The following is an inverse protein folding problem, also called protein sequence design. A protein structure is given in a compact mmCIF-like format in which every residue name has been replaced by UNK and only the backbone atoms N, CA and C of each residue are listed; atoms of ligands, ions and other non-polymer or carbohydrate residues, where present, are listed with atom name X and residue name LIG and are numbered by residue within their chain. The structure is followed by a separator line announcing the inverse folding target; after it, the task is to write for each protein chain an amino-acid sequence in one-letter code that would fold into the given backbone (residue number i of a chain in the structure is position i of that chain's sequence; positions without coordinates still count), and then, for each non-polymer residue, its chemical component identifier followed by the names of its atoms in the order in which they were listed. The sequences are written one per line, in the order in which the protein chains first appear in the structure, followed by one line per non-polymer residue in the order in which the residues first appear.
data_IF_205418717269
#
_entry.id   IF_205418717269
#
_cell.length_a   1.000
_cell.length_b   1.000
_cell.length_c   1.000
_cell.angle_alpha   90.00
_cell.angle_beta   90.00
_cell.angle_gamma   90.00
#
_symmetry.space_group_name_H-M   'P 1'
#
loop_
_entity.id
_entity.type
_entity.pdbx_description
1 polymer ?
#
# COMPACT_ATOMS: atom_id res chain seq x y z
N UNK A 1 40.04 -6.01 -21.48
CA UNK A 1 38.41 -6.02 -20.91
C UNK A 1 37.99 -5.13 -19.80
N UNK A 2 37.71 -3.98 -19.90
CA UNK A 2 37.20 -3.74 -18.51
C UNK A 2 35.72 -4.17 -18.73
N UNK A 3 35.19 -5.15 -18.26
CA UNK A 3 34.05 -5.57 -17.50
C UNK A 3 33.56 -4.32 -16.84
N UNK A 4 32.29 -3.43 -17.29
CA UNK A 4 32.37 -2.64 -16.89
C UNK A 4 31.24 -3.25 -15.65
N UNK A 5 31.02 -3.15 -14.38
CA UNK A 5 30.28 -3.49 -13.88
C UNK A 5 29.13 -2.56 -13.28
N UNK A 6 27.94 -3.30 -14.75
CA UNK A 6 26.54 -3.57 -14.55
C UNK A 6 25.92 -3.10 -13.23
N UNK A 7 26.58 -3.55 -12.13
CA UNK A 7 25.70 -4.19 -10.60
C UNK A 7 27.17 -2.80 -9.90
N UNK A 8 26.70 -2.02 -9.85
CA UNK A 8 26.46 -0.54 -8.94
C UNK A 8 25.56 -0.32 -7.60
N UNK A 9 24.50 -1.01 -8.15
CA UNK A 9 23.05 -0.56 -7.27
C UNK A 9 22.26 -2.33 -7.12
N UNK A 10 21.88 -2.03 -5.51
CA UNK A 10 21.39 -3.35 -5.58
C UNK A 10 19.74 -3.62 -4.73
N UNK A 11 18.92 -3.62 -5.63
CA UNK A 11 17.67 -3.42 -5.04
C UNK A 11 16.86 -4.93 -4.27
N UNK A 12 16.55 -4.43 -2.90
CA UNK A 12 15.31 -5.62 -2.30
C UNK A 12 15.14 -5.65 -1.00
N UNK A 13 14.57 -6.06 -0.51
CA UNK A 13 13.85 -6.36 1.15
C UNK A 13 14.60 -5.90 1.91
N UNK A 14 14.06 -6.09 3.42
CA UNK A 14 15.13 -6.28 4.72
C UNK A 14 16.48 -7.48 4.36
N UNK A 15 16.35 -8.58 3.44
CA UNK A 15 17.15 -9.52 3.52
C UNK A 15 18.27 -8.59 3.27
N UNK A 16 18.78 -7.80 2.38
CA UNK A 16 19.88 -7.09 1.71
C UNK A 16 20.57 -6.47 3.44
N UNK A 17 20.23 -6.35 4.36
CA UNK A 17 20.27 -6.12 5.54
C UNK A 17 21.39 -7.31 6.46
N UNK A 18 20.71 -7.92 6.12
CA UNK A 18 21.93 -9.68 6.47
C UNK A 18 23.56 -9.58 6.58
N UNK A 19 23.97 -10.26 7.78
CA UNK A 19 25.26 -10.39 7.40
C UNK A 19 26.30 -10.80 6.39
N UNK A 20 24.91 -11.90 5.86
CA UNK A 20 25.01 -12.85 4.45
C UNK A 20 25.81 -11.69 2.89
N UNK A 21 24.95 -10.92 3.13
CA UNK A 21 25.30 -9.93 1.87
C UNK A 21 26.64 -8.37 2.76
N UNK A 22 27.61 -8.82 1.83
CA UNK A 22 28.49 -7.92 1.53
C UNK A 22 28.43 -7.20 0.50
N UNK A 23 29.30 -5.71 0.75
CA UNK A 23 29.41 -4.72 0.35
C UNK A 23 30.74 -4.28 0.02
N UNK A 24 31.48 -4.06 -1.11
CA UNK A 24 33.26 -3.72 -1.49
C UNK A 24 33.07 -2.42 -0.48
N UNK A 25 32.36 -1.31 -1.58
CA UNK A 25 32.46 -0.34 -1.08
C UNK A 25 31.10 0.59 -0.78
N UNK A 26 30.01 0.86 0.30
CA UNK A 26 29.11 0.68 0.16
C UNK A 26 28.76 2.23 0.79
N UNK A 27 28.46 3.40 -0.59
CA UNK A 27 28.42 4.71 -0.73
C UNK A 27 27.54 5.12 -0.18
N UNK A 28 25.88 4.45 -0.73
CA UNK A 28 24.32 5.18 -0.36
C UNK A 28 23.84 4.09 -0.18
N UNK A 29 22.65 4.65 1.13
CA UNK A 29 21.68 3.45 1.31
C UNK A 29 20.00 4.40 1.48
N UNK A 30 19.78 3.77 0.57
CA UNK A 30 17.83 4.30 0.58
C UNK A 30 17.26 3.23 1.27
N UNK A 31 16.24 4.33 2.52
CA UNK A 31 15.91 3.24 2.82
C UNK A 31 13.91 3.80 2.90
N UNK A 32 13.11 3.02 2.50
CA UNK A 32 11.88 3.27 2.04
C UNK A 32 10.68 2.97 2.92
N UNK A 33 9.74 3.21 3.77
CA UNK A 33 9.22 2.57 4.69
C UNK A 33 9.54 2.04 5.86
N UNK A 34 10.70 2.95 6.29
CA UNK A 34 11.21 3.12 7.40
C UNK A 34 10.59 1.67 8.94
N UNK A 35 9.56 2.66 8.83
CA UNK A 35 8.64 1.66 10.14
C UNK A 35 8.45 0.20 9.62
N UNK A 36 9.15 -0.29 8.62
CA UNK A 36 9.04 -2.01 8.28
C UNK A 36 10.81 -2.06 9.01
N UNK A 37 11.27 -1.65 9.37
CA UNK A 37 12.64 -1.83 9.77
C UNK A 37 13.01 -1.31 11.42
N UNK A 38 13.52 -2.07 12.30
CA UNK A 38 14.03 -2.24 13.41
C UNK A 38 14.83 -1.08 13.76
N UNK A 39 15.14 -0.78 14.73
CA UNK A 39 16.72 0.25 15.33
C UNK A 39 17.53 -0.17 15.06
N UNK A 40 17.56 -2.01 15.62
CA UNK A 40 18.90 -2.56 15.49
C UNK A 40 19.54 -2.95 13.89
N UNK A 41 18.49 -3.29 12.76
CA UNK A 41 18.20 -3.66 11.60
C UNK A 41 18.89 -2.14 10.69
N UNK A 42 18.95 -1.09 11.33
CA UNK A 42 19.01 -0.07 10.52
C UNK A 42 20.60 0.00 11.02
N UNK A 43 21.14 0.12 12.60
CA UNK A 43 22.50 0.09 12.97
C UNK A 43 23.72 -0.51 12.41
N UNK A 44 23.04 -1.81 11.81
CA UNK A 44 23.97 -2.78 11.35
C UNK A 44 24.20 -2.27 9.98
N UNK A 45 23.40 -1.33 9.13
CA UNK A 45 23.92 -0.62 7.40
C UNK A 45 24.48 0.18 7.94
N UNK A 46 25.39 0.66 9.21
CA UNK A 46 26.75 1.58 9.68
C UNK A 46 27.95 0.77 9.64
N UNK A 47 27.40 -0.18 10.26
CA UNK A 47 28.96 -1.03 10.50
C UNK A 47 28.99 -1.94 9.50
N UNK A 48 28.68 -2.58 8.34
CA UNK A 48 28.97 -2.77 7.26
C UNK A 48 30.45 -2.53 6.25
N UNK A 49 30.61 -1.11 6.48
CA UNK A 49 32.23 -1.03 5.92
C UNK A 49 32.67 0.00 6.97
N UNK A 50 33.88 0.02 6.45
CA UNK A 50 34.99 0.54 7.36
C UNK A 50 34.64 2.45 7.47
N UNK A 51 34.07 2.68 6.30
CA UNK A 51 33.64 4.38 6.29
C UNK A 51 31.40 3.98 6.03
N UNK A 52 31.06 4.90 7.19
CA UNK A 52 30.16 4.73 7.46
C UNK A 52 29.17 5.30 5.94
N UNK A 53 27.85 4.61 5.18
CA UNK A 53 27.42 5.24 4.03
C UNK A 53 26.31 6.56 4.50
N UNK A 54 26.49 7.13 3.46
CA UNK A 54 25.32 7.80 3.46
C UNK A 54 23.72 7.42 3.45
N UNK A 55 22.95 7.95 3.93
CA UNK A 55 21.96 6.99 4.42
C UNK A 55 20.68 8.06 4.14
N UNK A 56 19.54 7.68 3.28
CA UNK A 56 18.50 8.41 2.94
C UNK A 56 17.25 7.32 3.74
N UNK A 57 16.48 7.88 4.58
CA UNK A 57 15.43 7.48 4.98
C UNK A 57 14.22 8.18 4.48
N UNK A 58 13.29 7.59 4.03
CA UNK A 58 12.21 7.82 3.37
C UNK A 58 10.82 7.09 4.10
N UNK A 59 9.52 7.88 4.66
CA UNK A 59 8.51 7.62 5.05
C UNK A 59 7.45 8.69 4.50
N UNK A 60 6.47 7.59 4.21
CA UNK A 60 4.90 8.59 3.99
C UNK A 60 4.17 9.04 5.26
N UNK A 61 4.37 8.40 6.48
CA UNK A 61 4.19 8.51 7.94
C UNK A 61 4.79 9.90 8.16
N UNK A 62 4.02 10.98 8.40
CA UNK A 62 4.19 12.01 9.06
C UNK A 62 5.09 12.04 10.67
N UNK A 63 6.49 12.13 10.98
CA UNK A 63 7.27 12.18 11.65
C UNK A 63 7.05 13.75 12.63
N UNK A 64 6.57 14.27 13.19
CA UNK A 64 7.03 15.55 13.68
C UNK A 64 8.50 16.09 14.06
N UNK A 65 8.73 17.08 13.45
CA UNK A 65 10.55 17.08 13.67
C UNK A 65 11.06 16.83 14.90
N UNK A 66 10.50 17.62 16.11
CA UNK A 66 11.00 17.38 17.32
C UNK A 66 11.23 15.54 17.36
N UNK A 67 9.71 14.99 17.06
CA UNK A 67 10.22 13.43 17.30
C UNK A 67 11.27 13.16 16.63
N UNK A 68 11.42 13.56 14.95
CA UNK A 68 12.47 12.90 14.66
C UNK A 68 13.85 13.11 15.04
N UNK A 69 14.25 14.57 15.19
CA UNK A 69 15.12 14.74 15.94
C UNK A 69 15.94 13.93 17.25
N UNK A 70 15.08 13.58 17.88
CA UNK A 70 14.72 12.88 19.11
C UNK A 70 14.67 11.19 18.90
N UNK A 71 14.79 10.83 18.14
CA UNK A 71 14.77 9.30 17.21
C UNK A 71 15.93 8.68 16.80
N UNK A 72 16.67 9.88 15.89
CA UNK A 72 17.70 9.64 15.09
C UNK A 72 19.02 10.93 14.66
N UNK A 73 18.88 11.97 16.21
CA UNK A 73 19.99 12.58 16.47
C UNK A 73 20.69 13.34 15.22
N UNK A 74 21.48 13.04 14.91
CA UNK A 74 22.02 13.75 13.22
C UNK A 74 21.51 13.52 11.75
N UNK A 75 20.13 13.35 12.06
CA UNK A 75 19.96 13.35 10.91
C UNK A 75 19.08 15.08 10.26
N UNK A 76 19.51 14.97 8.97
CA UNK A 76 18.79 16.66 8.73
C UNK A 76 17.50 16.07 7.78
N UNK A 77 16.34 16.92 8.33
CA UNK A 77 14.98 16.49 7.92
C UNK A 77 14.36 17.40 7.25
N UNK A 78 14.34 16.68 5.55
CA UNK A 78 13.60 17.76 4.64
C UNK A 78 12.06 16.88 4.63
N UNK A 79 11.39 17.66 4.30
CA UNK A 79 10.04 17.93 4.03
C UNK A 79 9.29 17.82 2.67
N UNK A 80 8.69 17.31 2.30
CA UNK A 80 7.88 17.47 0.57
C UNK A 80 6.53 17.39 0.87
N UNK A 81 6.14 18.66 0.89
CA UNK A 81 4.50 19.16 1.48
C UNK A 81 3.89 19.48 0.84
N UNK A 82 4.16 19.63 -0.98
CA UNK A 82 3.27 19.48 -2.07
C UNK A 82 2.95 18.09 -2.63
N UNK A 83 1.65 18.32 -3.48
CA UNK A 83 1.32 17.62 -4.12
C UNK A 83 2.01 17.23 -5.14
N UNK A 84 2.35 15.94 -5.96
CA UNK A 84 2.79 16.30 -6.87
C UNK A 84 1.55 16.31 -8.27
N UNK A 85 2.22 17.04 -9.10
CA UNK A 85 1.35 17.97 -10.75
C UNK A 85 0.40 16.90 -10.61
N UNK A 86 -0.92 17.30 -11.09
CA UNK A 86 -2.16 16.61 -11.53
C UNK A 86 -2.54 15.90 -10.59
N UNK A 87 -1.89 15.72 -9.32
CA UNK A 87 -3.25 15.02 -8.41
C UNK A 87 -3.98 15.80 -7.43
N UNK A 88 -5.44 15.05 -7.64
CA UNK A 88 -6.41 15.71 -7.12
C UNK A 88 -6.83 15.95 -5.47
N UNK A 89 -7.07 16.69 -4.84
CA UNK A 89 -7.53 16.77 -3.34
C UNK A 89 -8.32 15.32 -3.18
N UNK A 90 -8.43 14.64 -1.78
CA UNK A 90 -8.81 13.84 -1.59
C UNK A 90 -10.55 14.31 -0.71
N UNK A 91 -11.40 13.78 -0.75
CA UNK A 91 -12.31 13.91 -0.17
C UNK A 91 -12.64 12.91 1.07
N UNK A 92 -13.02 12.76 2.00
CA UNK A 92 -13.19 12.16 3.12
C UNK A 92 -14.28 12.19 3.63
N UNK A 93 -15.29 11.19 3.73
CA UNK A 93 -16.64 11.01 4.02
C UNK A 93 -16.70 10.37 5.08
N UNK A 94 -17.68 10.66 6.14
CA UNK A 94 -18.00 9.37 7.14
C UNK A 94 -19.88 9.28 6.42
N UNK A 95 -19.99 8.18 6.62
CA UNK A 95 -21.34 7.14 6.30
C UNK A 95 -21.51 6.60 7.69
N UNK A 96 -22.56 6.73 8.02
CA UNK A 96 -23.26 5.43 9.02
C UNK A 96 -24.07 4.30 7.76
N UNK A 97 -24.27 3.29 8.66
CA UNK A 97 -25.36 2.40 7.85
C UNK A 97 -26.78 2.85 7.45
N UNK A 98 -27.35 3.47 7.94
CA UNK A 98 -28.62 4.18 7.41
C UNK A 98 -28.37 5.07 6.38
N UNK A 99 -27.37 5.41 5.43
CA UNK A 99 -26.50 6.16 4.35
C UNK A 99 -26.45 5.26 3.29
N UNK A 100 -26.36 3.49 3.97
CA UNK A 100 -26.25 2.75 2.73
C UNK A 100 -26.63 2.94 1.17
N UNK A 101 -27.57 2.77 1.25
CA UNK A 101 -28.08 3.29 0.29
C UNK A 101 -27.52 4.31 -0.85
N UNK A 102 -27.64 5.74 0.10
CA UNK A 102 -26.78 6.63 -0.67
C UNK A 102 -25.62 6.62 -1.36
N UNK A 103 -24.74 5.56 -0.40
CA UNK A 103 -23.04 5.58 -0.79
C UNK A 103 -23.54 4.38 -2.30
N UNK A 104 -24.26 3.24 -2.33
CA UNK A 104 -24.31 2.67 -3.68
C UNK A 104 -25.10 3.36 -4.51
N UNK A 105 -25.78 4.44 -4.35
CA UNK A 105 -26.31 4.95 -5.27
C UNK A 105 -25.03 6.21 -5.79
N UNK A 106 -24.16 6.72 -5.12
CA UNK A 106 -22.77 7.25 -5.38
C UNK A 106 -22.02 6.36 -6.30
N UNK A 107 -21.55 5.09 -5.55
CA UNK A 107 -20.71 4.25 -6.43
C UNK A 107 -21.12 3.95 -7.72
N UNK A 108 -22.29 3.79 -8.10
CA UNK A 108 -23.08 3.78 -9.37
C UNK A 108 -23.10 4.73 -10.39
N UNK A 109 -23.32 6.06 -9.91
CA UNK A 109 -22.84 7.00 -10.66
C UNK A 109 -20.96 7.51 -11.32
N UNK A 110 -20.52 6.90 -10.20
CA UNK A 110 -18.45 6.83 -10.17
C UNK A 110 -18.34 6.05 -11.38
N UNK A 111 -18.92 4.69 -11.58
CA UNK A 111 -18.79 3.64 -12.14
C UNK A 111 -19.50 3.87 -13.24
N UNK A 112 -20.87 4.59 -13.54
CA UNK A 112 -21.18 5.14 -14.68
C UNK A 112 -20.50 6.10 -15.75
N UNK A 113 -19.21 6.69 -14.86
CA UNK A 113 -18.24 8.24 -15.23
C UNK A 113 -17.22 6.84 -15.72
N UNK A 114 -17.64 5.62 -15.60
CA UNK A 114 -15.64 4.62 -15.81
C UNK A 114 -14.80 4.80 -14.73
N UNK A 115 -15.36 5.15 -13.65
CA UNK A 115 -14.66 5.23 -12.35
C UNK A 115 -14.66 3.46 -11.99
N UNK A 116 -13.15 3.52 -11.15
CA UNK A 116 -13.50 2.15 -10.51
C UNK A 116 -13.44 2.49 -8.95
N UNK A 117 -14.16 1.25 -8.16
CA UNK A 117 -14.07 1.51 -6.55
C UNK A 117 -13.22 0.21 -6.16
N UNK A 118 -12.92 0.90 -4.58
CA UNK A 118 -12.56 0.07 -3.81
C UNK A 118 -13.12 -0.44 -3.24
N UNK A 119 -13.67 -1.42 -2.19
CA UNK A 119 -14.21 -1.52 -0.95
C UNK A 119 -13.21 -2.06 0.03
N UNK A 120 -13.25 -1.87 0.94
CA UNK A 120 -12.01 -2.61 1.83
C UNK A 120 -12.69 -2.73 3.11
N UNK A 121 -12.34 -4.15 3.68
CA UNK A 121 -12.64 -4.28 4.57
C UNK A 121 -11.43 -4.82 5.90
N UNK A 122 -11.19 -3.82 6.71
CA UNK A 122 -10.04 -3.64 7.60
C UNK A 122 -10.05 -5.02 8.39
N UNK A 123 -8.71 -5.81 8.51
CA UNK A 123 -8.49 -6.66 9.26
C UNK A 123 -8.20 -6.01 10.97
N UNK A 124 -9.33 -6.55 11.57
CA UNK A 124 -8.75 -6.82 13.34
C UNK A 124 -8.35 -7.22 13.28
N UNK A 125 -7.55 -7.11 14.67
CA UNK A 125 -6.45 -7.94 14.73
C UNK A 125 -7.08 -9.21 15.73
N UNK A 126 -8.48 -9.48 16.05
CA UNK A 126 -9.03 -10.34 17.32
C UNK A 126 -9.20 -11.73 16.62
N UNK A 127 -9.02 -11.96 15.32
CA UNK A 127 -9.45 -13.14 15.14
C UNK A 127 -9.34 -13.88 13.58
N UNK A 128 -8.22 -13.87 12.64
CA UNK A 128 -8.07 -14.17 11.37
C UNK A 128 -9.28 -14.94 10.36
N UNK A 129 -10.34 -15.46 11.25
CA UNK A 129 -11.49 -16.24 11.15
C UNK A 129 -12.23 -15.85 10.93
N UNK A 130 -12.64 -14.57 11.78
CA UNK A 130 -13.90 -13.78 11.61
C UNK A 130 -13.54 -12.58 10.42
N UNK A 131 -12.24 -11.92 10.83
CA UNK A 131 -12.30 -10.98 9.23
C UNK A 131 -12.06 -11.57 7.87
N UNK A 132 -11.98 -12.83 7.48
CA UNK A 132 -12.04 -13.90 6.53
C UNK A 132 -13.88 -13.50 6.21
N UNK A 133 -14.56 -13.80 7.41
CA UNK A 133 -15.72 -14.12 7.18
C UNK A 133 -16.45 -12.73 6.87
N UNK A 134 -16.10 -11.95 7.49
CA UNK A 134 -16.88 -10.33 7.62
C UNK A 134 -16.59 -10.15 6.02
N UNK A 135 -15.07 -10.13 5.29
CA UNK A 135 -14.61 -9.69 4.21
C UNK A 135 -15.82 -10.56 2.94
N UNK A 136 -16.11 -11.79 3.37
CA UNK A 136 -17.04 -12.85 2.28
C UNK A 136 -18.34 -12.76 2.19
N UNK A 137 -19.07 -12.35 3.42
CA UNK A 137 -20.19 -11.92 4.08
C UNK A 137 -20.47 -10.50 3.04
N UNK A 138 -19.26 -9.19 3.04
CA UNK A 138 -18.99 -8.14 2.30
C UNK A 138 -19.24 -8.32 0.67
N UNK A 139 -18.19 -8.62 0.72
CA UNK A 139 -18.03 -9.48 -0.86
C UNK A 139 -19.44 -9.89 -1.74
N UNK A 140 -20.02 -10.93 -1.02
CA UNK A 140 -21.52 -11.18 -1.24
C UNK A 140 -22.33 -10.25 -0.93
N UNK A 141 -23.14 -9.54 -0.22
CA UNK A 141 -23.32 -8.08 -0.39
C UNK A 141 -23.39 -7.59 -1.47
N UNK A 142 -21.93 -6.83 -1.80
CA UNK A 142 -21.56 -5.78 -2.73
C UNK A 142 -22.47 -6.35 -4.12
N UNK A 143 -21.88 -8.11 -4.31
CA UNK A 143 -22.31 -8.46 -5.34
C UNK A 143 -23.79 -8.57 -5.59
N UNK A 144 -24.85 -8.82 -4.58
CA UNK A 144 -25.87 -8.77 -4.95
C UNK A 144 -26.51 -6.92 -5.35
N UNK A 145 -26.00 -6.08 -4.81
CA UNK A 145 -26.07 -4.94 -4.81
C UNK A 145 -25.18 -4.34 -6.04
N UNK A 146 -24.53 -5.13 -7.14
CA UNK A 146 -23.85 -4.61 -8.04
C UNK A 146 -23.80 -5.79 -8.84
N UNK A 147 -25.02 -6.79 -9.36
CA UNK A 147 -25.52 -7.25 -9.80
C UNK A 147 -24.37 -7.77 -11.23
N UNK A 148 -24.06 -8.86 -11.80
CA UNK A 148 -23.26 -9.27 -13.57
C UNK A 148 -25.16 -9.36 -14.02
N UNK A 149 -24.82 -8.83 -15.34
CA UNK A 149 -23.46 -8.00 -15.97
C UNK A 149 -23.67 -6.95 -15.64
N UNK A 150 -23.90 -5.75 -15.31
CA UNK A 150 -23.86 -4.78 -15.52
C UNK A 150 -22.68 -3.97 -14.49
N UNK A 151 -22.71 -5.00 -13.52
CA UNK A 151 -21.19 -4.88 -12.60
C UNK A 151 -20.31 -5.97 -12.27
N UNK A 152 -19.50 -5.40 -12.16
CA UNK A 152 -18.38 -6.71 -11.97
C UNK A 152 -17.66 -6.42 -11.10
N UNK A 153 -17.77 -7.14 -9.99
CA UNK A 153 -16.97 -7.09 -8.97
C UNK A 153 -16.08 -8.54 -8.43
N UNK A 154 -14.57 -7.94 -7.77
CA UNK A 154 -13.43 -8.90 -7.47
C UNK A 154 -12.97 -8.46 -6.27
N UNK A 155 -12.35 -9.93 -5.73
CA UNK A 155 -11.81 -10.07 -4.49
C UNK A 155 -10.58 -10.01 -4.29
N UNK A 156 -10.04 -9.48 -3.31
CA UNK A 156 -8.44 -9.49 -3.18
C UNK A 156 -8.23 -9.78 -1.85
N UNK A 157 -7.75 -11.01 -0.84
CA UNK A 157 -7.13 -11.04 0.26
C UNK A 157 -5.82 -11.77 0.30
N UNK A 158 -5.30 -11.61 1.71
CA UNK A 158 -4.32 -12.03 1.71
C UNK A 158 -3.85 -13.76 1.54
N UNK A 159 -5.14 -14.44 1.93
CA UNK A 159 -5.15 -15.95 2.07
C UNK A 159 -5.22 -17.01 0.53
N UNK A 160 -5.40 -16.05 -0.85
CA UNK A 160 -6.12 -16.27 -1.89
C UNK A 160 -4.37 -16.91 -2.87
N UNK A 161 -4.62 -17.77 -3.48
CA UNK A 161 -3.53 -18.29 -4.05
C UNK A 161 -2.81 -17.00 -4.80
N UNK A 162 -1.63 -17.25 -4.75
CA UNK A 162 -0.88 -15.96 -5.85
C UNK A 162 -1.58 -15.90 -7.26
N UNK A 163 -1.70 -16.96 -8.00
CA UNK A 163 -2.78 -17.10 -9.33
C UNK A 163 -3.66 -16.31 -9.19
N UNK A 164 -4.54 -16.54 -8.34
CA UNK A 164 -5.90 -15.90 -8.16
C UNK A 164 -6.08 -14.12 -7.58
N UNK A 165 -5.11 -14.16 -6.70
CA UNK A 165 -5.03 -12.84 -6.62
C UNK A 165 -4.38 -11.93 -8.12
N UNK A 166 -3.40 -12.78 -8.37
CA UNK A 166 -2.82 -11.93 -9.82
C UNK A 166 -4.12 -11.40 -10.87
N UNK A 167 -4.78 -12.80 -10.81
CA UNK A 167 -5.75 -12.65 -12.24
C UNK A 167 -7.11 -11.45 -11.45
N UNK A 168 -7.03 -11.48 -10.27
CA UNK A 168 -8.26 -10.60 -9.84
C UNK A 168 -7.56 -8.83 -10.05
N UNK A 169 -6.05 -8.81 -9.85
CA UNK A 169 -5.75 -7.47 -9.91
C UNK A 169 -5.24 -7.40 -10.96
N UNK A 170 -5.43 -8.09 -12.19
CA UNK A 170 -5.44 -8.15 -14.14
C UNK A 170 -6.56 -7.32 -14.27
N UNK A 171 -7.69 -7.91 -13.29
CA UNK A 171 -8.86 -7.39 -14.13
C UNK A 171 -9.37 -6.46 -14.01
N UNK A 172 -9.12 -6.14 -12.59
CA UNK A 172 -8.84 -5.01 -11.87
C UNK A 172 -8.10 -3.34 -12.58
N UNK A 173 -6.70 -3.88 -13.12
CA UNK A 173 -6.40 -3.28 -13.83
C UNK A 173 -6.44 -2.85 -14.62
N UNK A 174 -7.16 -3.62 -15.58
CA UNK A 174 -7.44 -4.02 -17.12
C UNK A 174 -9.05 -2.81 -17.16
N UNK A 175 -9.85 -2.54 -15.83
CA UNK A 175 -10.84 -1.89 -16.15
C UNK A 175 -12.11 -3.20 -16.53
N UNK A 176 -11.96 -4.52 -16.78
CA UNK A 176 -13.19 -5.37 -16.80
C UNK A 176 -13.54 -5.90 -15.44
N UNK A 177 -12.95 -5.62 -14.12
CA UNK A 177 -14.05 -5.50 -12.99
C UNK A 177 -14.13 -3.80 -12.39
N UNK A 178 -15.13 -3.81 -11.97
CA UNK A 178 -15.78 -2.25 -11.81
C UNK A 178 -15.49 -1.35 -10.08
N UNK A 179 -15.23 -2.85 -9.21
CA UNK A 179 -15.36 -3.11 -7.83
C UNK A 179 -14.34 -3.95 -7.66
N UNK A 180 -13.34 -4.05 -6.49
CA UNK A 180 -12.55 -4.37 -5.86
C UNK A 180 -13.47 -4.72 -4.49
N UNK A 181 -13.27 -5.70 -3.91
CA UNK A 181 -13.21 -5.47 -2.52
C UNK A 181 -12.01 -6.55 -1.87
N UNK A 182 -12.03 -5.82 -0.69
CA UNK A 182 -10.10 -6.55 -0.26
C UNK A 182 -10.18 -6.15 1.04
N UNK A 183 -9.19 -6.85 1.63
CA UNK A 183 -8.69 -6.54 3.00
C UNK A 183 -7.68 -5.36 3.32
N UNK A 184 -7.25 -4.80 4.15
CA UNK A 184 -6.25 -3.91 4.36
C UNK A 184 -4.96 -4.17 3.84
N UNK A 185 -4.61 -5.62 3.15
CA UNK A 185 -3.50 -6.03 2.89
C UNK A 185 -3.63 -6.01 1.43
N UNK A 186 -4.00 -5.02 0.62
CA UNK A 186 -3.94 -4.59 -0.39
C UNK A 186 -2.39 -4.07 -0.75
N UNK A 187 -1.35 -4.72 -1.42
CA UNK A 187 -0.08 -3.51 -0.98
C UNK A 187 -0.36 -2.22 -1.49
N UNK A 188 0.37 -1.52 -0.88
CA UNK A 188 0.37 -0.52 -1.52
C UNK A 188 1.20 0.10 -2.22
N UNK A 189 1.04 0.31 -3.84
CA UNK A 189 1.75 0.56 -5.05
C UNK A 189 1.26 -0.05 -5.87
N UNK A 190 0.32 -0.43 -6.08
CA UNK A 190 -0.91 -0.93 -7.31
C UNK A 190 -1.78 0.52 -7.49
N UNK A 191 -0.81 1.03 -8.70
CA UNK A 191 -1.60 2.10 -9.50
C UNK A 191 -2.37 1.86 -10.55
N UNK A 192 -3.75 2.23 -10.06
CA UNK A 192 -5.25 1.85 -10.97
C UNK A 192 -5.71 3.42 -10.95
N UNK A 193 -4.96 4.43 -12.27
CA UNK A 193 -5.36 5.49 -12.17
C UNK A 193 -7.15 5.73 -11.97
N UNK A 194 -7.90 4.94 -12.46
CA UNK A 194 -9.46 5.09 -12.19
C UNK A 194 -10.00 4.51 -11.27
N UNK A 195 -9.41 4.00 -10.56
CA UNK A 195 -10.05 3.73 -9.29
C UNK A 195 -9.90 4.80 -8.32
N UNK A 196 -10.58 6.10 -8.34
CA UNK A 196 -11.38 7.01 -7.58
C UNK A 196 -11.53 7.26 -6.71
N UNK A 197 -12.29 6.03 -6.10
CA UNK A 197 -13.05 6.05 -5.03
C UNK A 197 -12.82 5.08 -4.04
N UNK A 198 -12.55 4.85 -2.51
CA UNK A 198 -12.34 4.25 -1.83
C UNK A 198 -13.35 4.51 -0.49
N UNK A 199 -14.04 3.05 -0.27
CA UNK A 199 -14.94 2.27 0.80
C UNK A 199 -14.03 1.59 1.64
N UNK A 200 -14.16 2.30 2.78
CA UNK A 200 -13.66 1.33 3.86
C UNK A 200 -14.64 1.32 4.96
N UNK A 201 -14.85 0.39 5.05
CA UNK A 201 -16.06 -0.62 5.96
C UNK A 201 -15.21 -0.96 7.58
N UNK A 202 -16.68 -0.85 8.68
CA UNK A 202 -16.41 -0.63 9.98
C UNK A 202 -15.41 0.14 10.52
N UNK A 203 -15.13 0.99 9.84
CA UNK A 203 -14.32 2.17 10.28
C UNK A 203 -14.80 2.94 12.04
N UNK A 204 -15.08 2.46 13.01
CA UNK A 204 -15.64 3.11 14.15
C UNK A 204 -14.16 3.45 15.48
#
# INVERSE_FOLDING_TARGET
GSEMCIRDRLIGTHALIEDRVQFSNLGFVVIDEQHRFGVEQRARLWTKNEQPPHILVMTATPIPRTLAMTLYGDLDVSVIDELPPGRQPIRTVHYTDAARLRLFGFMRQEIKKGRQIYVVYPLIKESETMDYKDLQDGYEAISRDFPLPEYVTTICHGKMKPADKEESMRQFKSGEADIMVATSVIEVGVNVPNATVMVIEGCL
#
